data_IF_391495589928
#
_entry.id   IF_391495589928
#
_cell.length_a   1.000
_cell.length_b   1.000
_cell.length_c   1.000
_cell.angle_alpha   90.00
_cell.angle_beta   90.00
_cell.angle_gamma   90.00
#
_symmetry.space_group_name_H-M   'P 1'
#
loop_
_entity.id
_entity.type
_entity.pdbx_description
1 polymer ?
#
# COMPACT_ATOMS: atom_id res chain seq x y z
N UNK A 1 12.83 19.96 -0.76
CA UNK A 1 11.43 18.56 -1.31
C UNK A 1 10.44 18.34 -0.29
N UNK A 2 9.14 17.95 -0.85
CA UNK A 2 8.17 17.63 0.20
C UNK A 2 8.35 16.78 1.10
N UNK A 3 9.04 15.45 0.95
CA UNK A 3 9.68 14.44 1.81
C UNK A 3 10.43 15.22 3.22
N UNK A 4 11.51 16.59 2.66
CA UNK A 4 11.93 17.24 4.08
C UNK A 4 10.92 17.74 4.75
N UNK A 5 9.79 17.97 4.53
CA UNK A 5 8.87 18.74 5.60
C UNK A 5 8.14 17.64 6.54
N UNK A 6 8.55 16.05 5.92
CA UNK A 6 8.17 14.86 7.62
C UNK A 6 9.42 14.32 7.71
N UNK A 7 10.10 14.08 7.00
CA UNK A 7 11.68 13.40 6.99
C UNK A 7 12.77 13.84 7.46
N UNK A 8 13.45 13.32 8.87
CA UNK A 8 14.99 14.16 9.21
C UNK A 8 15.83 13.93 8.30
N UNK A 9 16.69 14.43 8.18
CA UNK A 9 17.91 14.01 7.39
C UNK A 9 18.60 13.09 7.74
N UNK A 10 18.62 12.58 8.76
CA UNK A 10 19.12 11.04 8.69
C UNK A 10 18.41 10.01 8.26
N UNK A 11 17.15 10.36 8.22
CA UNK A 11 15.94 9.32 7.16
C UNK A 11 16.27 9.49 6.37
N UNK A 12 16.63 10.80 5.94
CA UNK A 12 16.64 11.05 3.90
C UNK A 12 17.62 10.53 3.69
N UNK A 13 19.00 10.38 4.16
CA UNK A 13 20.26 10.24 3.56
C UNK A 13 20.55 8.43 3.66
N UNK A 14 19.61 7.80 5.05
CA UNK A 14 19.86 6.53 4.85
C UNK A 14 18.68 5.69 3.70
N UNK A 15 17.79 6.47 3.41
CA UNK A 15 16.56 5.82 2.19
C UNK A 15 17.49 6.18 0.82
N UNK A 16 18.69 7.15 1.11
CA UNK A 16 18.27 7.82 -0.67
C UNK A 16 19.97 7.86 -0.75
N UNK A 17 20.80 8.36 0.23
CA UNK A 17 22.23 8.04 0.21
C UNK A 17 22.85 6.46 -0.09
N UNK A 18 22.76 6.25 1.30
CA UNK A 18 22.98 4.98 1.75
C UNK A 18 22.06 3.79 1.03
N UNK A 19 20.52 3.75 0.49
CA UNK A 19 19.94 3.11 -0.01
C UNK A 19 19.67 1.80 0.86
N UNK A 20 19.33 2.32 1.85
CA UNK A 20 18.97 1.40 3.27
C UNK A 20 17.22 1.27 3.42
N UNK A 21 17.20 0.42 3.52
CA UNK A 21 15.61 0.32 4.20
C UNK A 21 15.33 0.69 5.84
N UNK A 22 14.23 1.27 6.04
CA UNK A 22 14.00 1.32 7.45
C UNK A 22 12.45 0.27 7.82
N UNK A 23 12.88 -0.34 8.92
CA UNK A 23 11.86 -1.52 9.28
C UNK A 23 10.77 -0.50 9.73
N UNK A 24 9.50 -0.07 9.46
CA UNK A 24 8.23 0.52 10.94
C UNK A 24 7.12 -0.84 11.08
N UNK A 25 7.48 -1.88 10.62
CA UNK A 25 6.53 -2.52 11.69
C UNK A 25 7.37 -4.21 11.70
N UNK A 26 7.09 -4.90 12.52
CA UNK A 26 7.34 -6.03 12.38
C UNK A 26 6.12 -7.16 13.62
N UNK A 27 5.91 -8.40 13.17
CA UNK A 27 4.96 -9.43 13.62
C UNK A 27 5.68 -10.57 13.26
N UNK A 28 5.56 -11.49 13.32
CA UNK A 28 5.92 -12.96 13.32
C UNK A 28 4.39 -13.83 12.30
N UNK A 29 4.74 -14.72 11.81
CA UNK A 29 4.17 -16.24 11.44
C UNK A 29 4.76 -17.48 11.10
N UNK A 30 4.44 -18.34 11.80
CA UNK A 30 5.20 -19.53 12.19
C UNK A 30 6.61 -19.40 12.46
N UNK A 31 6.93 -18.66 13.54
CA UNK A 31 8.26 -17.88 14.21
C UNK A 31 9.03 -17.85 12.79
N UNK A 32 8.39 -17.25 12.38
CA UNK A 32 9.48 -16.49 11.19
C UNK A 32 8.96 -14.89 11.21
N UNK A 33 9.79 -14.34 10.67
CA UNK A 33 9.69 -12.76 10.48
C UNK A 33 8.72 -12.04 9.57
N UNK A 34 7.96 -11.08 9.70
CA UNK A 34 6.84 -10.90 8.97
C UNK A 34 6.87 -9.49 9.39
N UNK A 35 7.47 -8.38 7.95
CA UNK A 35 8.02 -7.37 8.42
C UNK A 35 7.25 -6.27 7.24
N UNK A 36 7.37 -5.08 7.96
CA UNK A 36 7.60 -3.69 6.61
C UNK A 36 8.48 -2.69 6.41
N UNK A 37 8.77 -2.31 5.20
CA UNK A 37 9.97 -1.69 5.28
C UNK A 37 9.71 -0.41 4.21
N UNK A 38 9.73 0.73 4.86
CA UNK A 38 10.55 1.83 4.02
C UNK A 38 11.23 1.87 3.08
N UNK A 39 11.28 1.77 1.77
CA UNK A 39 12.26 2.00 1.26
C UNK A 39 12.51 3.03 -0.21
N UNK A 40 14.05 3.34 -0.66
CA UNK A 40 13.56 3.85 -1.59
C UNK A 40 14.05 2.79 -3.04
N UNK A 41 13.27 3.24 -4.23
CA UNK A 41 13.43 2.35 -4.99
C UNK A 41 13.83 3.06 -6.27
N UNK A 42 14.97 3.23 -6.89
CA UNK A 42 15.57 3.73 -7.76
C UNK A 42 15.03 3.28 -9.27
N UNK A 43 14.57 1.58 -9.59
CA UNK A 43 14.02 0.83 -10.69
C UNK A 43 13.06 1.24 -10.69
N UNK A 44 12.34 1.64 -9.84
CA UNK A 44 10.68 1.90 -10.13
C UNK A 44 10.31 3.24 -10.11
N UNK A 45 11.05 4.13 -10.22
CA UNK A 45 10.81 5.57 -10.23
C UNK A 45 9.56 6.32 -11.48
N UNK A 46 8.98 5.28 -12.44
CA UNK A 46 7.83 5.66 -12.99
C UNK A 46 6.81 5.11 -11.93
N UNK A 47 6.64 4.58 -11.20
CA UNK A 47 5.66 3.86 -10.40
C UNK A 47 5.30 4.84 -8.66
N UNK A 48 6.80 5.16 -8.36
CA UNK A 48 6.67 5.69 -7.07
C UNK A 48 8.50 6.07 -6.84
N UNK A 49 8.89 6.78 -6.40
CA UNK A 49 10.17 7.22 -6.04
C UNK A 49 10.40 6.14 -4.29
N UNK A 50 8.90 6.37 -3.65
CA UNK A 50 9.45 5.15 -2.11
C UNK A 50 8.41 4.36 -2.23
N UNK A 51 8.95 3.49 -1.51
CA UNK A 51 7.90 1.60 -1.35
C UNK A 51 7.89 1.68 0.22
N UNK A 52 6.45 1.24 0.17
CA UNK A 52 6.07 0.42 1.33
C UNK A 52 6.65 -1.39 1.09
N UNK A 53 7.24 -2.32 1.70
CA UNK A 53 7.08 -3.48 1.22
C UNK A 53 6.86 -4.36 2.09
N UNK A 54 6.28 -5.42 2.24
CA UNK A 54 6.02 -6.36 3.28
C UNK A 54 6.96 -8.02 3.14
N UNK A 55 7.71 -7.89 4.07
CA UNK A 55 8.51 -9.16 3.33
C UNK A 55 7.80 -9.99 4.65
N UNK A 56 8.13 -11.23 4.54
CA UNK A 56 7.76 -12.47 5.53
C UNK A 56 9.59 -13.77 4.74
N UNK A 57 10.14 -13.78 5.91
CA UNK A 57 12.01 -14.42 5.98
C UNK A 57 12.89 -13.74 4.72
N UNK A 58 12.40 -12.44 5.07
CA UNK A 58 13.16 -11.28 3.72
C UNK A 58 12.38 -11.64 2.35
N UNK A 59 12.00 -12.21 2.25
CA UNK A 59 11.76 -12.40 0.83
C UNK A 59 10.18 -10.86 0.80
N UNK A 60 9.97 -10.55 -0.36
CA UNK A 60 8.63 -9.55 -0.99
C UNK A 60 7.51 -10.46 -0.57
N UNK A 61 6.59 -9.98 -0.39
CA UNK A 61 5.25 -10.40 -0.34
C UNK A 61 4.05 -9.37 -0.94
N UNK A 62 4.30 -8.37 -0.75
CA UNK A 62 3.55 -6.87 -1.46
C UNK A 62 4.53 -5.74 -0.85
N UNK A 63 4.52 -4.98 -2.32
CA UNK A 63 5.21 -3.63 -2.45
C UNK A 63 3.89 -2.68 -2.75
N UNK A 64 3.72 -1.34 -2.25
CA UNK A 64 2.97 -0.25 -2.31
C UNK A 64 4.17 0.93 -2.73
N UNK A 65 4.57 1.09 -4.47
CA UNK A 65 4.95 2.33 -4.68
C UNK A 65 3.98 3.35 -4.66
N UNK A 66 4.80 4.57 -3.95
CA UNK A 66 4.21 5.93 -3.82
C UNK A 66 5.49 6.79 -4.17
N UNK A 67 4.42 8.38 -4.25
CA UNK A 67 5.57 9.39 -3.85
C UNK A 67 4.27 10.78 -3.23
N UNK A 68 5.00 11.72 -2.58
CA UNK A 68 4.25 12.58 -2.11
C UNK A 68 4.29 13.80 -3.48
N UNK A 69 3.39 14.75 -3.21
CA UNK A 69 2.65 15.82 -4.10
C UNK A 69 2.11 16.56 -3.58
N UNK A 70 2.21 17.95 -4.11
CA UNK A 70 1.28 19.15 -3.85
C UNK A 70 -0.51 18.48 -4.08
N UNK A 71 -1.51 18.95 -3.93
CA UNK A 71 -2.41 18.66 -4.79
C UNK A 71 -2.87 20.34 -5.26
N UNK A 72 -3.43 19.81 -6.32
CA UNK A 72 -3.06 21.18 -7.04
C UNK A 72 -4.36 21.84 -6.67
N UNK A 73 -5.13 21.82 -6.20
CA UNK A 73 -6.62 22.53 -5.80
C UNK A 73 -6.44 23.03 -4.34
N UNK A 74 -5.70 22.65 -3.55
CA UNK A 74 -5.85 22.74 -2.46
C UNK A 74 -4.13 23.47 -1.64
N UNK A 75 -3.20 22.93 -2.47
CA UNK A 75 -1.79 23.31 -2.22
C UNK A 75 -1.43 22.57 -1.45
N UNK A 76 -1.78 21.26 -0.40
CA UNK A 76 -1.75 20.06 0.42
C UNK A 76 -0.88 19.21 -0.01
N UNK A 77 0.15 18.94 1.01
CA UNK A 77 0.84 17.37 1.06
C UNK A 77 -0.46 16.41 0.63
N UNK A 78 0.29 15.83 -0.25
CA UNK A 78 -0.87 14.24 -0.48
C UNK A 78 0.69 13.26 -0.71
N UNK A 79 -0.68 12.12 -0.91
CA UNK A 79 0.42 10.97 -0.94
C UNK A 79 -0.75 10.16 -2.57
N UNK A 80 0.58 9.62 -3.43
CA UNK A 80 -0.29 9.41 -4.70
C UNK A 80 0.62 7.60 -4.46
N UNK A 81 -0.34 6.94 -5.08
CA UNK A 81 -0.27 5.34 -5.04
C UNK A 81 0.11 5.09 -6.35
N UNK A 82 1.74 4.57 -7.32
CA UNK A 82 1.76 4.62 -8.09
C UNK A 82 1.47 2.87 -9.05
N UNK A 83 1.84 2.07 -8.02
CA UNK A 83 1.23 0.69 -8.38
C UNK A 83 0.99 0.04 -6.90
N UNK A 84 0.63 -1.19 -6.92
CA UNK A 84 0.86 -2.20 -5.95
C UNK A 84 1.17 -3.63 -6.66
N UNK A 85 2.20 -4.06 -5.94
CA UNK A 85 2.34 -5.59 -6.87
C UNK A 85 2.66 -6.66 -6.01
N UNK A 86 1.89 -7.67 -6.37
CA UNK A 86 1.98 -9.16 -4.89
C UNK A 86 3.01 -9.74 -5.63
N UNK A 87 3.08 -11.15 -4.61
CA UNK A 87 4.03 -12.06 -5.27
C UNK A 87 3.81 -13.14 -6.74
N UNK A 88 4.44 -13.61 -7.02
CA UNK A 88 3.81 -14.16 -8.31
C UNK A 88 3.45 -15.31 -8.46
N UNK A 89 4.33 -16.14 -7.22
CA UNK A 89 3.89 -17.80 -6.40
C UNK A 89 3.15 -17.91 -4.94
N UNK A 90 2.89 -16.87 -4.28
CA UNK A 90 2.89 -16.78 -2.77
C UNK A 90 1.53 -17.34 -2.72
N UNK A 91 0.73 -18.20 -3.54
CA UNK A 91 -1.35 -18.43 -3.24
C UNK A 91 -1.22 -18.72 -1.74
N UNK A 92 -0.58 -20.18 -1.61
CA UNK A 92 -0.26 -20.93 -0.18
C UNK A 92 0.23 -20.06 1.18
N UNK A 93 0.87 -19.52 1.02
CA UNK A 93 1.56 -18.45 2.10
C UNK A 93 0.40 -17.70 2.35
N UNK A 94 -0.12 -16.48 0.94
CA UNK A 94 -1.16 -15.75 1.50
C UNK A 94 -2.35 -15.80 2.03
N UNK A 95 -2.86 -17.68 1.87
CA UNK A 95 -3.99 -18.00 2.51
C UNK A 95 -3.56 -18.54 3.76
N UNK A 96 -2.57 -18.70 3.82
CA UNK A 96 -2.29 -18.90 5.71
C UNK A 96 -1.86 -17.79 6.49
N UNK A 97 -1.36 -16.49 5.91
CA UNK A 97 -1.03 -15.20 6.62
C UNK A 97 -2.71 -14.73 6.61
N UNK A 98 -3.41 -14.93 5.58
CA UNK A 98 -4.87 -14.45 5.65
C UNK A 98 -5.88 -14.99 6.90
N UNK A 99 -5.27 -16.72 6.73
CA UNK A 99 -6.15 -17.32 8.22
C UNK A 99 -5.86 -17.10 9.15
N UNK A 100 -4.11 -16.25 9.53
CA UNK A 100 -3.49 -16.14 10.93
C UNK A 100 -4.10 -14.55 11.26
N UNK A 101 -4.58 -13.56 9.90
CA UNK A 101 -4.92 -12.82 10.61
C UNK A 101 -6.52 -12.29 10.28
N UNK A 102 -7.11 -13.61 10.92
CA UNK A 102 -8.59 -13.42 11.19
C UNK A 102 -9.39 -12.93 10.21
N UNK A 103 -8.98 -13.38 9.18
CA UNK A 103 -9.46 -13.24 7.79
C UNK A 103 -8.94 -11.69 7.07
N UNK A 104 -8.09 -11.50 7.24
CA UNK A 104 -7.39 -9.92 7.21
C UNK A 104 -6.49 -10.00 5.94
N UNK A 105 -6.77 -9.98 4.73
CA UNK A 105 -5.92 -9.98 3.50
C UNK A 105 -4.48 -9.30 3.87
N UNK A 106 -3.30 -9.91 3.45
CA UNK A 106 -1.92 -9.21 3.39
C UNK A 106 -2.05 -8.27 2.81
N UNK A 107 -2.77 -8.11 1.52
CA UNK A 107 -3.14 -6.71 0.49
C UNK A 107 -3.18 -5.91 1.03
N UNK A 108 -4.55 -6.31 1.96
CA UNK A 108 -5.20 -5.14 2.56
C UNK A 108 -4.29 -4.14 3.57
N UNK A 109 -3.66 -5.66 4.14
CA UNK A 109 -2.71 -5.33 5.42
C UNK A 109 -1.80 -3.96 5.41
N UNK A 110 -0.91 -4.57 4.06
CA UNK A 110 0.05 -3.34 3.19
C UNK A 110 -0.20 -2.08 3.13
N UNK A 111 -1.41 -2.07 2.45
CA UNK A 111 -2.63 -0.56 2.22
C UNK A 111 -2.58 -0.26 3.77
N UNK A 112 -2.81 -1.02 5.16
CA UNK A 112 -2.76 -0.53 5.80
C UNK A 112 -2.09 -0.08 6.94
N UNK A 113 -0.95 -0.10 6.02
CA UNK A 113 0.10 0.18 6.50
C UNK A 113 0.80 1.54 5.81
N UNK A 114 1.00 1.61 4.64
CA UNK A 114 0.25 3.08 3.97
C UNK A 114 -0.20 3.94 4.68
N UNK A 115 -1.53 3.88 4.79
CA UNK A 115 -3.15 4.64 6.01
C UNK A 115 -2.17 4.85 6.86
N UNK A 116 -1.72 3.99 7.89
CA UNK A 116 -1.08 4.77 8.98
C UNK A 116 0.23 5.16 8.91
N UNK A 117 0.83 5.29 7.58
CA UNK A 117 1.92 6.69 7.66
C UNK A 117 1.29 7.17 6.92
N UNK A 118 0.32 7.68 6.30
CA UNK A 118 -0.08 9.30 6.14
C UNK A 118 -0.82 9.67 7.28
N UNK A 119 -1.36 8.65 8.32
CA UNK A 119 -1.99 9.45 9.46
C UNK A 119 -0.80 9.96 10.44
N UNK A 120 -0.13 9.04 10.70
CA UNK A 120 1.35 9.82 11.43
C UNK A 120 1.96 10.84 10.70
N UNK A 121 1.68 11.05 9.52
CA UNK A 121 2.42 12.37 9.01
C UNK A 121 1.51 13.71 8.99
N UNK A 122 0.32 13.27 9.14
CA UNK A 122 -0.64 14.21 8.82
C UNK A 122 -1.48 14.33 7.61
N UNK A 123 -1.07 13.48 6.87
CA UNK A 123 -1.65 13.24 5.07
C UNK A 123 -3.05 13.37 5.36
N UNK A 124 -4.04 13.81 4.81
CA UNK A 124 -5.21 13.64 4.62
C UNK A 124 -5.43 12.72 3.22
N UNK A 125 -4.71 13.13 2.39
CA UNK A 125 -5.51 12.83 0.78
C UNK A 125 -4.49 11.82 0.47
N UNK A 126 -4.74 10.61 0.04
CA UNK A 126 -4.61 9.13 -0.92
C UNK A 126 -4.75 9.37 -2.05
N UNK A 127 -4.55 9.70 -3.14
CA UNK A 127 -4.86 9.01 -4.75
C UNK A 127 -4.13 7.91 -5.26
N UNK A 128 -4.54 6.75 -5.39
CA UNK A 128 -4.67 5.72 -5.88
C UNK A 128 -4.88 5.22 -7.41
N UNK A 129 -3.49 5.10 -8.04
CA UNK A 129 -3.54 4.95 -9.95
C UNK A 129 -4.48 3.95 -10.02
N UNK A 130 -5.48 4.11 -11.18
CA UNK A 130 -6.51 3.49 -12.25
C UNK A 130 -5.51 2.87 -12.63
N UNK A 131 -6.36 1.70 -13.43
CA UNK A 131 -5.71 0.47 -14.52
C UNK A 131 -5.59 1.71 -15.54
N UNK A 132 -6.20 2.51 -15.74
CA UNK A 132 -6.09 3.64 -17.09
C UNK A 132 -5.00 4.30 -16.60
N UNK A 133 -4.49 4.81 -15.71
CA UNK A 133 -3.62 5.12 -14.97
C UNK A 133 -2.25 4.96 -14.54
N UNK A 134 -2.10 3.61 -14.86
CA UNK A 134 -1.10 3.10 -14.60
C UNK A 134 0.12 2.57 -15.37
N UNK A 135 1.02 3.26 -15.38
CA UNK A 135 2.30 3.69 -16.18
C UNK A 135 2.69 2.32 -17.20
N UNK A 136 2.38 1.20 -17.13
CA UNK A 136 2.89 -0.02 -17.94
C UNK A 136 1.85 -0.13 -18.59
N UNK A 137 0.12 0.57 -18.62
CA UNK A 137 -0.43 -0.06 -19.39
C UNK A 137 0.13 0.99 -21.04
N UNK A 138 0.39 2.32 -21.20
CA UNK A 138 0.99 2.98 -21.88
C UNK A 138 1.96 2.10 -22.69
N UNK A 139 2.44 1.23 -21.92
CA UNK A 139 3.82 0.33 -22.55
C UNK A 139 3.70 -1.64 -22.44
N UNK A 140 2.47 -1.66 -22.60
CA UNK A 140 2.01 -3.12 -22.34
C UNK A 140 1.92 -3.15 -23.88
N UNK A 141 3.17 -4.72 -24.19
CA UNK A 141 2.76 -4.85 -25.53
C UNK A 141 1.51 -5.76 -25.38
N UNK A 142 0.48 -5.35 -26.63
CA UNK A 142 -0.94 -6.72 -26.42
C UNK A 142 -1.04 -7.69 -25.77
N UNK A 143 -0.17 -8.01 -26.14
CA UNK A 143 -0.43 -10.06 -25.30
C UNK A 143 -0.38 -9.49 -23.93
N UNK A 144 0.19 -8.76 -23.25
CA UNK A 144 0.29 -9.06 -21.79
C UNK A 144 -0.90 -8.06 -20.55
N UNK A 145 -1.87 -9.12 -20.50
CA UNK A 145 -2.82 -9.29 -19.67
C UNK A 145 -2.45 -7.98 -18.09
N UNK A 146 -2.68 -7.31 -17.53
CA UNK A 146 -2.53 -6.44 -16.66
C UNK A 146 -3.37 -8.01 -15.29
N UNK A 147 -2.63 -8.55 -14.57
CA UNK A 147 -2.88 -9.52 -13.73
C UNK A 147 -3.84 -8.88 -12.09
N UNK A 148 -3.51 -7.80 -12.02
CA UNK A 148 -3.76 -6.68 -11.15
C UNK A 148 -5.19 -6.03 -11.17
N UNK A 149 -6.63 -6.43 -11.43
CA UNK A 149 -7.41 -5.43 -11.56
C UNK A 149 -7.07 -4.08 -9.86
N UNK A 150 -7.12 -2.97 -10.53
CA UNK A 150 -6.58 -1.56 -9.38
C UNK A 150 -7.82 -1.40 -8.99
N UNK A 151 -8.28 -1.30 -10.10
CA UNK A 151 -10.25 -0.33 -9.56
C UNK A 151 -10.93 -1.32 -8.77
N UNK A 152 -11.08 -2.27 -9.36
CA UNK A 152 -11.79 -2.99 -8.06
C UNK A 152 -11.09 -3.56 -6.84
N UNK A 153 -9.70 -3.19 -6.49
CA UNK A 153 -9.57 -3.16 -5.63
C UNK A 153 -9.45 -1.87 -4.60
N UNK A 154 -8.90 -0.84 -5.22
CA UNK A 154 -9.52 0.47 -4.70
C UNK A 154 -10.74 0.56 -4.09
N UNK A 155 -12.20 0.30 -4.56
CA UNK A 155 -13.20 0.53 -4.69
C UNK A 155 -13.52 -0.62 -3.42
N UNK A 156 -12.95 -1.66 -2.90
CA UNK A 156 -13.26 -2.76 -2.38
C UNK A 156 -12.56 -2.09 -0.98
N UNK A 157 -11.38 -1.73 -1.13
CA UNK A 157 -11.08 -0.30 0.03
C UNK A 157 -11.78 0.99 0.18
N UNK A 158 -12.70 1.19 -0.28
CA UNK A 158 -14.00 2.57 0.10
C UNK A 158 -13.31 3.17 -1.08
N UNK A 159 -12.42 3.41 -1.93
CA UNK A 159 -11.97 4.29 -2.90
C UNK A 159 -13.16 4.60 -3.96
N UNK A 160 -13.33 5.75 -3.89
CA UNK A 160 -13.83 6.71 -4.59
C UNK A 160 -13.08 7.46 -5.86
N UNK A 161 -13.92 6.98 -7.64
CA UNK A 161 -13.10 7.05 -8.76
C UNK A 161 -12.72 8.82 -8.69
N UNK A 162 -11.59 9.56 -9.07
CA UNK A 162 -11.66 10.57 -9.15
C UNK A 162 -12.37 11.54 -10.57
N UNK A 163 -12.45 12.57 -10.50
CA UNK A 163 -12.63 13.33 -12.02
C UNK A 163 -11.63 12.85 -13.00
N UNK A 164 -10.49 13.04 -12.60
CA UNK A 164 -9.23 12.49 -13.61
C UNK A 164 -9.60 10.60 -13.28
N UNK A 165 -9.96 9.77 -14.19
CA UNK A 165 -10.68 8.94 -13.97
C UNK A 165 -9.19 7.56 -14.06
N UNK A 166 -7.93 8.81 -14.19
CA UNK A 166 -6.84 7.89 -13.75
C UNK A 166 -6.19 7.54 -12.52
N UNK A 167 -7.38 7.77 -11.35
CA UNK A 167 -6.88 8.10 -9.81
C UNK A 167 -8.51 7.92 -9.44
N UNK A 168 -8.41 7.19 -7.94
CA UNK A 168 -9.09 7.12 -7.20
C UNK A 168 -8.68 7.56 -5.56
N UNK A 169 -9.36 8.22 -5.09
CA UNK A 169 -9.17 8.93 -3.70
C UNK A 169 -9.72 7.77 -2.77
N UNK A 170 -8.67 7.43 -1.66
CA UNK A 170 -8.91 6.66 -0.91
C UNK A 170 -8.84 6.95 0.17
N UNK A 171 -10.28 7.14 1.15
CA UNK A 171 -9.67 7.31 2.47
C UNK A 171 -8.24 6.76 3.36
N UNK A 172 -7.91 7.90 3.88
CA UNK A 172 -6.78 7.43 4.72
C UNK A 172 -7.09 6.21 6.31
N UNK A 173 -8.67 6.84 6.73
CA UNK A 173 -8.87 5.88 8.00
C UNK A 173 -9.71 4.48 7.22
N UNK A 174 -9.54 3.48 7.79
CA UNK A 174 -10.26 2.06 7.04
C UNK A 174 -11.29 2.37 7.93
N UNK A 175 -12.70 2.07 7.05
CA UNK A 175 -13.77 1.78 7.64
C UNK A 175 -13.89 0.57 8.08
N UNK A 176 -14.07 0.01 9.62
CA UNK A 176 -14.54 -1.25 10.71
C UNK A 176 -16.09 -1.54 10.29
N UNK A 177 -16.32 -2.50 9.95
CA UNK A 177 -17.24 -2.92 10.16
C UNK A 177 -18.15 -2.98 11.39
N UNK A 178 -19.26 -2.45 11.96
CA UNK A 178 -19.81 -2.64 13.42
C UNK A 178 -20.27 -4.03 13.57
N UNK A 179 -20.19 -4.36 14.48
CA UNK A 179 -20.92 -5.56 14.90
C UNK A 179 -22.16 -6.22 14.70
N UNK A 180 -22.84 -5.30 13.74
CA UNK A 180 -24.32 -5.12 13.89
C UNK A 180 -24.55 -5.50 12.30
N UNK A 181 -23.62 -4.81 11.77
CA UNK A 181 -23.37 -5.16 9.76
C UNK A 181 -22.55 -6.26 9.77
N UNK A 182 -22.33 -7.00 10.98
CA UNK A 182 -21.63 -8.70 10.56
C UNK A 182 -22.55 -9.45 10.66
N UNK A 183 -22.73 -10.42 10.11
CA UNK A 183 -23.42 -11.82 10.13
C UNK A 183 -22.59 -12.54 11.26
N UNK A 184 -23.40 -13.15 12.22
CA UNK A 184 -23.25 -13.49 13.47
C UNK A 184 -21.65 -14.50 13.72
N UNK A 185 -21.79 -14.96 12.09
CA UNK A 185 -20.65 -16.35 12.24
C UNK A 185 -19.38 -15.59 12.32
N UNK A 186 -19.33 -14.35 11.30
CA UNK A 186 -17.87 -13.73 11.56
C UNK A 186 -17.56 -12.56 12.62
N UNK A 187 -18.74 -12.37 13.73
CA UNK A 187 -18.43 -11.63 14.37
C UNK A 187 -16.84 -11.73 15.25
N UNK A 188 -17.12 -13.38 15.57
CA UNK A 188 -15.86 -13.74 16.41
C UNK A 188 -14.30 -13.31 15.41
N UNK A 189 -14.79 -13.49 14.40
CA UNK A 189 -12.91 -13.44 13.88
C UNK A 189 -13.17 -12.01 13.52
N UNK A 190 -13.91 -11.11 13.60
CA UNK A 190 -13.80 -9.56 13.46
C UNK A 190 -13.01 -9.01 14.42
N UNK A 191 -13.89 -9.58 15.81
CA UNK A 191 -13.35 -9.12 17.16
C UNK A 191 -11.71 -9.34 17.28
N UNK A 192 -11.33 -10.34 16.87
CA UNK A 192 -10.08 -10.77 16.75
C UNK A 192 -8.73 -10.05 15.83
N UNK A 193 -9.90 -9.28 14.92
CA UNK A 193 -8.78 -8.66 14.13
C UNK A 193 -8.73 -7.00 14.29
#
# INVERSE_FOLDING_TARGET
MIMEQYFKTELMDQLYAERKSVQLWEDSYQDKPLSMYLSFHAGQRKEGCLSLMMTYENQALYQIMFWFAKNPADGKNVIYIGALQGPQNGNELIKGLTKAFYGYRTKNLIFYGLRSLAKALGIDNIYAVANEGYYAMSHLRMDRKLKTDFGAFWQECEGKQCSDRRFYIMPVAEYRKSMEELKPSKRAQHRRR
#
